data_IF_849037522311
#
_entry.id   IF_849037522311
#
_cell.length_a   1.000
_cell.length_b   1.000
_cell.length_c   1.000
_cell.angle_alpha   90.00
_cell.angle_beta   90.00
_cell.angle_gamma   90.00
#
_symmetry.space_group_name_H-M   'P 1'
#
loop_
_entity.id
_entity.type
_entity.pdbx_description
1 polymer ?
#
# COMPACT_ATOMS: atom_id res chain seq x y z
N UNK A 1 -18.84 9.18 18.68
CA UNK A 1 -18.29 7.67 17.68
C UNK A 1 -17.26 8.19 16.95
N UNK A 2 -16.68 7.67 16.52
CA UNK A 2 -15.49 7.80 15.25
C UNK A 2 -16.16 6.78 14.10
N UNK A 3 -15.93 7.51 13.18
CA UNK A 3 -16.05 6.92 11.62
C UNK A 3 -15.15 6.24 10.89
N UNK A 4 -15.70 5.17 10.64
CA UNK A 4 -15.06 3.69 10.05
C UNK A 4 -14.85 4.50 8.54
N UNK A 5 -13.59 4.35 7.81
CA UNK A 5 -13.22 4.37 6.25
C UNK A 5 -12.46 4.19 5.85
N UNK A 6 -12.13 3.76 4.56
CA UNK A 6 -10.95 3.43 3.84
C UNK A 6 -11.00 4.25 2.85
N UNK A 7 -9.86 4.16 1.99
CA UNK A 7 -8.89 4.50 0.96
C UNK A 7 -9.07 3.95 -0.31
N UNK A 8 -9.49 4.38 -1.33
CA UNK A 8 -9.24 4.18 -2.59
C UNK A 8 -7.61 4.49 -3.21
N UNK A 9 -7.32 3.37 -4.16
CA UNK A 9 -6.12 3.99 -5.15
C UNK A 9 -6.59 3.28 -6.23
N UNK A 10 -6.30 4.12 -7.25
CA UNK A 10 -6.18 3.86 -8.76
C UNK A 10 -5.11 3.00 -9.31
N UNK A 11 -5.29 2.48 -10.05
CA UNK A 11 -4.52 1.46 -10.66
C UNK A 11 -4.88 0.73 -12.18
N UNK A 12 -3.62 0.28 -12.55
CA UNK A 12 -3.99 -0.26 -13.88
C UNK A 12 -4.25 -2.21 -13.58
N UNK A 13 -3.33 -2.64 -12.59
CA UNK A 13 -3.49 -4.38 -12.33
C UNK A 13 -4.02 -4.28 -10.39
N UNK A 14 -5.24 -4.22 -10.06
CA UNK A 14 -5.47 -4.32 -8.86
C UNK A 14 -5.07 -5.56 -7.86
N UNK A 15 -4.73 -6.52 -8.84
CA UNK A 15 -4.32 -7.75 -7.57
C UNK A 15 -2.67 -7.21 -7.25
N UNK A 16 -2.13 -7.12 -8.55
CA UNK A 16 -0.84 -6.62 -8.73
C UNK A 16 -0.33 -5.95 -7.07
N UNK A 17 -1.19 -4.54 -7.40
CA UNK A 17 -0.71 -3.41 -6.25
C UNK A 17 -1.55 -4.15 -5.11
N UNK A 18 -2.50 -5.02 -4.76
CA UNK A 18 -2.72 -5.28 -3.30
C UNK A 18 -1.73 -6.05 -3.10
N UNK A 19 -0.97 -7.25 -3.41
CA UNK A 19 -0.37 -8.00 -3.15
C UNK A 19 1.05 -7.08 -2.75
N UNK A 20 1.53 -6.24 -3.36
CA UNK A 20 2.49 -5.76 -2.70
C UNK A 20 2.15 -4.33 -1.57
N UNK A 21 0.72 -4.26 -1.17
CA UNK A 21 0.56 -3.07 -0.06
C UNK A 21 0.32 -4.09 0.94
N UNK A 22 -0.80 -5.67 0.31
CA UNK A 22 -0.13 -6.65 1.63
C UNK A 22 0.65 -6.89 2.49
N UNK A 23 2.16 -6.60 1.73
CA UNK A 23 3.67 -6.75 2.59
C UNK A 23 4.18 -6.01 3.05
N UNK A 24 3.61 -4.57 1.97
CA UNK A 24 4.05 -3.20 3.40
C UNK A 24 2.76 -3.05 4.52
N UNK A 25 2.40 -3.45 4.51
CA UNK A 25 1.23 -3.24 5.77
C UNK A 25 1.15 -4.65 6.40
N UNK A 26 1.52 -5.34 6.34
CA UNK A 26 1.05 -7.17 6.92
C UNK A 26 -0.28 -7.05 7.60
N UNK A 27 -1.06 -6.44 5.83
CA UNK A 27 -2.15 -6.46 5.76
C UNK A 27 -2.78 -8.29 4.61
N UNK A 28 -3.91 -8.40 5.15
CA UNK A 28 -4.64 -9.74 4.60
C UNK A 28 -5.48 -9.18 3.15
N UNK A 29 -5.86 -9.49 2.10
CA UNK A 29 -7.14 -9.61 1.06
C UNK A 29 -7.75 -9.68 2.25
N UNK A 30 -8.69 -8.92 1.70
CA UNK A 30 -9.89 -8.69 2.70
C UNK A 30 -10.85 -9.67 2.04
N UNK A 31 -11.96 -10.45 2.76
CA UNK A 31 -12.55 -11.38 2.53
C UNK A 31 -14.06 -10.89 1.76
N UNK A 32 -14.66 -12.02 0.84
CA UNK A 32 -15.65 -11.56 0.07
C UNK A 32 -16.69 -11.31 1.28
N UNK A 33 -17.50 -10.98 0.25
CA UNK A 33 -19.25 -10.61 1.32
C UNK A 33 -19.70 -11.89 2.09
N UNK A 34 -20.49 -11.51 3.03
CA UNK A 34 -20.75 -12.46 3.83
C UNK A 34 -21.38 -13.34 3.16
N UNK A 35 -21.56 -15.21 3.42
CA UNK A 35 -22.68 -15.87 2.56
C UNK A 35 -21.77 -16.70 1.53
N UNK A 36 -20.05 -16.34 1.55
CA UNK A 36 -19.70 -16.95 0.12
C UNK A 36 -18.16 -16.91 0.43
N UNK A 37 -17.60 -18.28 0.16
CA UNK A 37 -16.50 -18.72 0.48
C UNK A 37 -15.39 -17.75 -0.36
N UNK A 38 -15.33 -17.88 -1.46
CA UNK A 38 -14.46 -17.41 -2.30
C UNK A 38 -14.63 -15.97 -3.03
N UNK A 39 -14.14 -14.69 -3.31
CA UNK A 39 -14.20 -13.68 -4.88
C UNK A 39 -14.85 -14.61 -5.48
N UNK A 40 -14.21 -15.65 -6.24
CA UNK A 40 -14.78 -16.01 -7.31
C UNK A 40 -15.94 -16.56 -7.27
N UNK A 41 -16.37 -17.75 -6.47
CA UNK A 41 -17.63 -18.17 -6.57
C UNK A 41 -18.96 -16.84 -6.25
N UNK A 42 -18.33 -15.77 -5.47
CA UNK A 42 -19.59 -14.59 -5.52
C UNK A 42 -19.72 -13.58 -6.91
N UNK A 43 -18.53 -13.35 -7.83
CA UNK A 43 -18.43 -13.19 -9.24
C UNK A 43 -18.86 -13.44 -9.69
N UNK A 44 -18.95 -15.26 -10.00
CA UNK A 44 -19.84 -16.00 -10.91
C UNK A 44 -21.12 -15.78 -10.86
N UNK A 45 -21.85 -16.06 -9.16
CA UNK A 45 -22.73 -15.99 -9.13
C UNK A 45 -23.54 -14.71 -9.62
N UNK A 46 -23.08 -13.80 -9.53
CA UNK A 46 -23.20 -12.35 -10.00
C UNK A 46 -23.26 -12.22 -11.99
N UNK A 47 -22.91 -13.35 -12.26
CA UNK A 47 -22.66 -13.22 -13.99
C UNK A 47 -21.46 -11.96 -14.31
N UNK A 48 -20.25 -12.19 -13.71
CA UNK A 48 -19.52 -10.80 -13.64
C UNK A 48 -18.03 -11.90 -14.78
N UNK A 49 -17.91 -11.18 -16.10
CA UNK A 49 -16.79 -11.98 -16.91
C UNK A 49 -15.48 -12.46 -15.88
N UNK A 50 -14.93 -13.20 -16.48
CA UNK A 50 -13.79 -13.50 -15.63
C UNK A 50 -12.51 -12.76 -15.81
N UNK A 51 -12.62 -11.82 -17.18
CA UNK A 51 -11.60 -10.48 -17.46
C UNK A 51 -12.05 -9.44 -16.37
N UNK A 52 -13.17 -9.34 -15.59
CA UNK A 52 -13.77 -8.32 -14.99
C UNK A 52 -13.21 -8.54 -13.45
N UNK A 53 -12.75 -10.06 -13.52
CA UNK A 53 -12.58 -10.32 -11.62
C UNK A 53 -11.20 -9.60 -10.88
N UNK A 54 -10.30 -8.60 -11.80
CA UNK A 54 -9.34 -8.03 -11.32
C UNK A 54 -9.54 -6.61 -11.72
N UNK A 55 -10.98 -5.87 -11.79
CA UNK A 55 -11.86 -4.81 -12.09
C UNK A 55 -11.61 -3.87 -10.37
N UNK A 56 -11.03 -4.69 -9.43
CA UNK A 56 -10.86 -4.12 -7.73
C UNK A 56 -10.11 -5.45 -7.22
N UNK A 57 -9.68 -4.58 -5.98
CA UNK A 57 -9.09 -5.33 -5.29
C UNK A 57 -9.22 -4.77 -3.71
N UNK A 58 -9.15 -5.31 -2.83
CA UNK A 58 -9.44 -4.69 -1.55
C UNK A 58 -8.47 -5.98 -0.56
N UNK A 59 -7.69 -4.99 0.63
CA UNK A 59 -7.12 -5.36 1.81
C UNK A 59 -7.25 -4.21 3.00
N UNK A 60 -7.14 -5.00 3.80
CA UNK A 60 -7.46 -4.95 5.28
C UNK A 60 -6.18 -5.01 6.08
N UNK A 61 -6.48 -4.58 7.68
CA UNK A 61 -5.96 -5.19 8.59
C UNK A 61 -6.42 -6.67 9.54
N UNK A 62 -5.71 -7.24 9.39
CA UNK A 62 -6.06 -8.67 10.23
C UNK A 62 -6.85 -8.59 11.39
N UNK A 63 -6.51 -7.66 12.16
CA UNK A 63 -6.90 -6.98 13.51
C UNK A 63 -8.42 -6.45 13.71
N UNK A 64 -8.65 -5.51 12.72
CA UNK A 64 -9.74 -5.24 12.22
C UNK A 64 -9.83 -3.51 12.83
N UNK A 65 -8.56 -2.87 13.79
CA UNK A 65 -8.14 -1.88 13.74
C UNK A 65 -7.65 -0.67 13.21
N UNK A 66 -6.74 -0.90 11.72
CA UNK A 66 -6.72 0.19 11.00
C UNK A 66 -7.58 0.13 9.90
N UNK A 67 -7.98 1.27 9.21
CA UNK A 67 -8.70 1.73 7.87
C UNK A 67 -8.07 0.31 6.49
N UNK A 68 -9.27 0.20 5.75
CA UNK A 68 -8.47 -1.13 4.80
C UNK A 68 -8.24 0.18 3.77
N UNK A 69 -8.02 -0.69 2.59
CA UNK A 69 -7.37 0.13 1.27
C UNK A 69 -7.90 -1.09 0.25
N UNK A 70 -8.94 -0.41 -0.86
CA UNK A 70 -9.43 -1.09 -2.23
C UNK A 70 -8.36 -0.08 -3.24
N UNK A 71 -8.46 -0.76 -4.08
CA UNK A 71 -7.71 -0.91 -5.47
C UNK A 71 -8.82 -0.90 -6.39
N UNK A 72 -8.81 0.07 -7.53
CA UNK A 72 -9.48 0.44 -8.63
C UNK A 72 -9.01 0.36 -10.11
N UNK A 73 -9.74 -0.47 -10.43
CA UNK A 73 -8.73 -0.82 -11.77
C UNK A 73 -9.14 0.29 -13.09
N UNK A 74 -8.71 1.46 -13.25
CA UNK A 74 -7.77 2.54 -13.69
C UNK A 74 -7.20 2.17 -14.95
N UNK A 75 -7.58 1.95 -16.24
CA UNK A 75 -6.35 1.59 -17.61
C UNK A 75 -5.66 2.85 -17.54
N UNK A 76 -6.28 4.26 -17.67
CA UNK A 76 -5.55 5.30 -18.41
C UNK A 76 -4.49 5.34 -17.12
N UNK A 77 -3.43 5.63 -17.52
CA UNK A 77 -1.75 5.87 -17.13
C UNK A 77 -1.76 7.29 -16.27
N UNK A 78 -1.38 7.19 -15.10
CA UNK A 78 -1.36 8.23 -14.45
C UNK A 78 -0.25 9.66 -15.18
N UNK A 79 -0.97 10.82 -15.16
CA UNK A 79 -0.57 11.77 -15.72
C UNK A 79 0.30 13.07 -14.80
N UNK A 80 0.17 13.00 -13.24
CA UNK A 80 0.89 13.61 -12.44
C UNK A 80 1.21 13.30 -11.05
N UNK A 81 1.56 13.61 -9.67
CA UNK A 81 1.76 13.54 -8.74
C UNK A 81 0.18 12.74 -7.79
N UNK A 82 0.29 12.52 -7.09
CA UNK A 82 -0.57 11.80 -5.91
C UNK A 82 -0.97 13.05 -5.73
N UNK A 83 -2.42 13.43 -5.05
CA UNK A 83 -1.76 14.91 -4.23
C UNK A 83 -2.22 14.20 -2.56
N UNK A 84 -2.51 12.51 -2.75
CA UNK A 84 -2.48 12.13 -1.32
C UNK A 84 -1.12 11.45 -1.18
N UNK A 85 -0.71 11.56 0.42
CA UNK A 85 0.37 10.99 0.76
C UNK A 85 0.34 10.06 1.64
N UNK A 86 1.04 8.49 1.46
CA UNK A 86 0.80 7.54 2.75
C UNK A 86 2.57 7.55 3.67
N UNK A 87 2.45 7.47 4.44
CA UNK A 87 4.19 7.11 5.20
C UNK A 87 3.65 6.24 5.94
N UNK A 88 4.16 4.97 5.59
CA UNK A 88 4.79 4.08 6.68
C UNK A 88 5.53 4.13 6.85
N UNK A 89 5.58 4.51 8.99
CA UNK A 89 5.91 5.03 10.14
C UNK A 89 6.82 3.65 10.44
N UNK A 90 8.03 3.35 10.43
CA UNK A 90 8.60 1.54 10.81
C UNK A 90 9.67 2.31 11.59
N UNK A 91 10.13 3.26 11.44
CA UNK A 91 11.52 4.34 12.56
C UNK A 91 11.12 4.24 14.24
N UNK A 92 10.04 3.78 14.69
CA UNK A 92 9.39 4.08 15.54
C UNK A 92 9.56 5.18 16.50
N UNK A 93 9.74 6.46 15.43
CA UNK A 93 9.69 7.76 16.14
C UNK A 93 10.30 8.47 16.49
N UNK A 94 10.82 9.61 16.92
CA UNK A 94 11.42 11.00 17.27
C UNK A 94 12.63 10.43 18.22
N UNK A 95 11.77 9.84 19.11
CA UNK A 95 12.57 9.70 20.80
C UNK A 95 13.93 8.29 20.13
N UNK A 96 13.31 7.57 19.36
CA UNK A 96 14.81 6.43 19.23
C UNK A 96 15.85 7.16 18.62
N UNK A 97 17.04 6.44 18.70
CA UNK A 97 18.90 6.93 18.40
C UNK A 97 18.44 6.59 16.94
N UNK A 98 19.21 7.60 16.21
CA UNK A 98 18.94 8.28 14.36
C UNK A 98 19.65 7.11 13.79
N UNK A 99 20.73 5.97 14.59
CA UNK A 99 21.19 5.42 14.16
C UNK A 99 20.25 3.63 13.72
N UNK A 100 19.35 3.85 14.41
CA UNK A 100 18.79 2.64 14.52
C UNK A 100 17.46 2.76 13.66
N UNK A 101 16.68 4.23 13.79
CA UNK A 101 15.90 4.25 12.81
C UNK A 101 16.15 4.87 11.32
N UNK A 102 17.58 5.16 11.18
CA UNK A 102 18.16 4.65 9.43
C UNK A 102 17.86 3.31 9.16
N UNK A 103 18.40 2.45 10.33
CA UNK A 103 18.78 0.52 10.14
C UNK A 103 17.28 0.55 9.58
N UNK A 104 16.05 0.61 10.65
CA UNK A 104 14.52 0.19 10.34
C UNK A 104 14.25 0.85 8.80
N UNK A 105 14.09 1.89 8.82
CA UNK A 105 14.00 2.41 7.22
C UNK A 105 14.32 1.80 6.12
N UNK A 106 15.66 1.15 5.83
CA UNK A 106 16.30 0.88 5.13
C UNK A 106 16.06 -0.70 4.43
N UNK A 107 16.37 -0.86 6.13
CA UNK A 107 15.35 -2.67 5.95
C UNK A 107 14.27 -2.95 5.51
N UNK A 108 13.27 -2.20 5.90
CA UNK A 108 11.84 -1.72 5.40
C UNK A 108 12.38 -1.50 4.00
N UNK A 109 12.59 -0.62 3.41
CA UNK A 109 13.04 -0.48 1.91
C UNK A 109 13.40 -1.53 0.94
N UNK A 110 13.98 -2.09 1.62
CA UNK A 110 14.96 -2.94 0.89
C UNK A 110 13.50 -4.41 1.20
N UNK A 111 12.87 -4.67 1.77
CA UNK A 111 11.99 -5.89 1.79
C UNK A 111 10.46 -5.56 0.71
N UNK A 112 10.55 -3.50 0.57
CA UNK A 112 9.46 -3.43 -0.38
C UNK A 112 10.17 -3.29 -1.72
N UNK A 113 11.49 -3.30 -1.95
CA UNK A 113 11.75 -3.35 -3.27
C UNK A 113 11.98 -4.61 -3.60
N UNK A 114 12.52 -5.92 -3.05
CA UNK A 114 12.38 -7.81 -3.49
C UNK A 114 10.63 -7.53 -3.40
N UNK A 115 9.37 -6.60 -2.90
CA UNK A 115 8.54 -7.02 -3.65
C UNK A 115 8.11 -5.90 -4.55
N UNK A 116 8.73 -5.39 -5.42
CA UNK A 116 8.66 -4.64 -6.51
C UNK A 116 8.36 -3.34 -6.82
N UNK A 117 8.77 -2.62 -5.49
CA UNK A 117 8.46 -1.04 -5.02
C UNK A 117 10.30 -0.21 -5.90
N UNK A 118 10.23 1.08 -6.57
CA UNK A 118 11.35 1.96 -6.45
C UNK A 118 11.75 2.64 -5.70
N UNK A 119 12.97 2.85 -5.04
CA UNK A 119 13.37 3.79 -4.13
C UNK A 119 13.33 5.03 -5.13
N UNK A 120 13.00 6.25 -5.13
CA UNK A 120 13.49 7.63 -5.57
C UNK A 120 14.16 8.53 -5.22
N UNK A 121 14.39 8.41 -4.30
CA UNK A 121 15.10 9.29 -3.45
C UNK A 121 15.05 9.32 -2.24
N UNK A 122 16.37 9.21 -1.45
CA UNK A 122 16.40 9.60 0.25
C UNK A 122 16.19 11.16 0.50
N UNK A 123 15.25 11.23 1.10
CA UNK A 123 15.01 12.97 2.19
C UNK A 123 15.88 13.19 3.36
N UNK A 124 16.69 13.91 3.10
CA UNK A 124 17.20 13.90 4.69
C UNK A 124 16.56 15.19 5.31
N UNK A 125 16.68 15.08 6.33
CA UNK A 125 16.37 16.26 7.55
C UNK A 125 16.60 17.61 6.49
N UNK A 126 15.68 18.56 7.58
CA UNK A 126 16.42 19.83 6.92
C UNK A 126 17.54 20.51 7.35
N UNK A 127 19.01 21.27 6.23
CA UNK A 127 19.62 21.47 6.44
C UNK A 127 20.52 20.41 6.99
N UNK A 128 20.67 19.16 6.93
CA UNK A 128 21.61 18.11 7.35
C UNK A 128 22.08 16.95 6.26
N UNK A 129 22.15 15.88 6.60
CA UNK A 129 22.85 14.97 5.70
C UNK A 129 22.57 13.50 6.24
N UNK A 130 21.26 13.91 7.22
CA UNK A 130 20.96 12.55 8.10
C UNK A 130 19.03 12.68 7.51
N UNK A 131 19.00 11.09 7.30
CA UNK A 131 17.94 10.32 6.85
C UNK A 131 16.58 10.99 7.46
N UNK A 132 15.71 11.66 6.94
CA UNK A 132 14.27 12.01 7.61
C UNK A 132 13.48 10.90 7.14
N UNK A 133 13.36 10.30 5.85
CA UNK A 133 12.34 8.99 5.17
C UNK A 133 13.06 8.91 3.73
N UNK A 134 12.48 7.32 3.54
CA UNK A 134 12.69 7.56 1.75
C UNK A 134 11.33 7.64 1.32
N UNK A 135 11.89 8.36 0.07
CA UNK A 135 10.48 8.36 -1.07
C UNK A 135 10.51 6.97 -1.94
N UNK A 136 9.44 6.52 -2.22
CA UNK A 136 9.27 5.23 -3.12
C UNK A 136 8.20 5.13 -3.58
N UNK A 137 8.06 4.49 -4.86
CA UNK A 137 6.85 4.16 -5.79
C UNK A 137 6.57 2.78 -5.65
N UNK A 138 5.34 2.58 -5.50
CA UNK A 138 5.05 0.56 -5.81
C UNK A 138 5.15 0.44 -7.07
N UNK A 139 4.31 -1.14 -7.31
CA UNK A 139 5.13 -1.44 -8.46
C UNK A 139 4.10 -0.64 -9.96
N UNK A 140 2.76 0.14 -9.57
CA UNK A 140 2.57 1.26 -10.48
C UNK A 140 2.90 2.46 -10.62
N UNK A 141 3.55 2.55 -9.31
CA UNK A 141 4.21 3.98 -9.55
C UNK A 141 3.56 4.90 -8.71
N UNK A 142 3.03 4.60 -7.72
CA UNK A 142 1.95 5.76 -6.91
C UNK A 142 3.49 5.94 -5.48
N UNK A 143 3.02 7.38 -5.22
CA UNK A 143 4.12 7.80 -4.78
C UNK A 143 3.87 7.66 -3.15
N UNK A 144 4.60 6.65 -2.56
CA UNK A 144 4.47 6.52 -1.00
C UNK A 144 6.32 6.96 0.12
N UNK A 145 6.57 6.81 1.32
CA UNK A 145 7.41 7.30 2.06
C UNK A 145 7.55 6.01 2.76
N UNK A 146 8.67 6.15 3.42
CA UNK A 146 9.05 5.05 4.50
C UNK A 146 9.90 6.23 5.40
N UNK A 147 9.41 6.27 6.93
CA UNK A 147 9.70 6.94 7.80
C UNK A 147 9.85 6.58 9.08
#
# INVERSE_FOLDING_TARGET
MTTKWTITIDCADPALVARFWCTALGYTESDPPEGWDTWGDWLTALNVPEAEWNDGASISDPNGVLPSISFLKVPEPRTSKNRLHLDLQVAGGRAEPQHLREQRIRTFAQTLTEAGATVVREVPMDNTTTLDHLWLKDPEGNDFCVV
#
